data_IF_091513962885
#
_entry.id   IF_091513962885
#
_cell.length_a   1.000
_cell.length_b   1.000
_cell.length_c   1.000
_cell.angle_alpha   90.00
_cell.angle_beta   90.00
_cell.angle_gamma   90.00
#
_symmetry.space_group_name_H-M   'P 1'
#
loop_
_entity.id
_entity.type
_entity.pdbx_description
1 polymer ?
#
# COMPACT_ATOMS: atom_id res chain seq x y z
N UNK A 1 1.42 67.45 13.47
CA UNK A 1 1.69 66.08 12.23
C UNK A 1 1.86 65.08 13.19
N UNK A 2 1.52 64.04 13.31
CA UNK A 2 1.10 62.61 13.61
C UNK A 2 1.63 61.80 12.35
N UNK A 3 2.52 61.60 12.73
CA UNK A 3 3.61 60.35 11.52
C UNK A 3 2.77 58.75 11.81
N UNK A 4 1.69 58.38 11.83
CA UNK A 4 1.06 57.28 11.76
C UNK A 4 2.33 55.70 11.36
N UNK A 5 2.64 55.55 11.80
CA UNK A 5 3.82 54.47 11.47
C UNK A 5 2.77 53.12 11.48
N UNK A 6 2.00 52.57 9.95
CA UNK A 6 1.94 51.57 8.97
C UNK A 6 2.90 50.52 9.67
N UNK A 7 2.75 49.38 10.95
CA UNK A 7 3.17 47.96 10.89
C UNK A 7 2.72 47.22 10.09
N UNK A 8 3.66 46.99 8.62
CA UNK A 8 3.67 46.07 8.06
C UNK A 8 3.70 44.60 9.10
N UNK A 9 2.40 44.31 9.10
CA UNK A 9 2.01 43.06 9.28
C UNK A 9 2.56 42.14 8.21
N UNK A 10 3.77 41.40 8.98
CA UNK A 10 4.26 40.04 7.81
C UNK A 10 3.19 38.94 8.15
N UNK A 11 2.40 38.41 6.90
CA UNK A 11 1.45 37.13 6.64
C UNK A 11 2.37 36.72 7.28
N UNK A 12 2.20 35.25 7.69
CA UNK A 12 2.36 34.59 8.51
C UNK A 12 2.17 33.17 6.90
N UNK A 13 3.10 32.77 6.03
CA UNK A 13 3.32 32.27 4.66
C UNK A 13 2.85 31.20 5.28
N UNK A 14 1.40 30.49 5.05
CA UNK A 14 1.04 28.85 5.17
C UNK A 14 1.60 27.83 4.67
N UNK A 15 2.45 26.97 4.47
CA UNK A 15 3.15 26.01 4.11
C UNK A 15 2.21 24.70 3.85
N UNK A 16 0.69 25.07 4.15
CA UNK A 16 -0.10 23.88 4.12
C UNK A 16 -0.87 25.00 2.93
N UNK A 17 -1.84 23.75 2.21
CA UNK A 17 -3.36 24.85 1.55
C UNK A 17 -4.55 23.63 2.12
N UNK A 18 -5.25 24.63 3.06
CA UNK A 18 -6.85 23.68 3.27
C UNK A 18 -7.01 23.55 2.18
N UNK A 19 -7.92 22.08 1.84
CA UNK A 19 -8.97 21.70 1.01
C UNK A 19 -10.05 21.88 1.02
N UNK A 20 -10.36 20.97 2.18
CA UNK A 20 -11.77 20.76 3.03
C UNK A 20 -11.79 19.96 4.59
N UNK A 21 -13.15 19.47 4.96
CA UNK A 21 -13.00 18.93 6.13
C UNK A 21 -13.97 17.58 5.72
N UNK A 22 -13.57 16.43 6.35
CA UNK A 22 -14.61 14.84 6.37
C UNK A 22 -15.03 15.52 6.99
N UNK A 23 -16.60 15.18 7.14
CA UNK A 23 -17.83 15.46 7.93
C UNK A 23 -18.77 14.39 7.57
N UNK A 24 -18.83 13.27 8.40
CA UNK A 24 -19.77 12.50 8.64
C UNK A 24 -19.96 11.40 10.02
N UNK A 25 -21.72 11.56 10.26
CA UNK A 25 -21.96 10.44 11.29
C UNK A 25 -21.17 9.18 10.83
N UNK A 26 -21.46 8.42 9.75
CA UNK A 26 -20.57 7.18 9.67
C UNK A 26 -19.26 6.94 10.00
N UNK A 27 -18.50 8.08 10.41
CA UNK A 27 -16.97 8.45 10.50
C UNK A 27 -16.81 7.70 11.95
N UNK A 28 -17.72 7.82 12.49
CA UNK A 28 -17.99 7.14 14.06
C UNK A 28 -18.20 5.52 14.03
N UNK A 29 -18.37 5.14 13.08
CA UNK A 29 -18.74 3.01 12.74
C UNK A 29 -17.12 2.96 12.77
N UNK A 30 -16.17 3.64 12.07
CA UNK A 30 -14.68 3.52 11.72
C UNK A 30 -13.74 4.08 12.86
N UNK A 31 -14.22 5.07 13.79
CA UNK A 31 -13.14 4.45 15.32
C UNK A 31 -13.54 6.75 15.50
N UNK A 32 -13.86 7.56 14.29
CA UNK A 32 -13.23 8.87 14.77
C UNK A 32 -14.11 9.04 15.84
N UNK A 33 -13.97 9.74 16.34
CA UNK A 33 -14.51 10.65 17.49
C UNK A 33 -13.10 9.61 19.30
N UNK A 34 -12.89 8.78 18.78
CA UNK A 34 -11.91 8.21 19.86
C UNK A 34 -10.77 8.76 19.50
N UNK A 35 -9.92 8.99 20.43
CA UNK A 35 -8.17 9.40 20.73
C UNK A 35 -6.89 8.64 19.54
N UNK A 36 -6.75 8.98 18.85
CA UNK A 36 -5.87 8.51 17.78
C UNK A 36 -6.07 7.43 17.03
N UNK A 37 -7.44 8.07 16.42
CA UNK A 37 -7.98 6.78 15.60
C UNK A 37 -7.68 6.43 14.50
N UNK A 38 -7.01 7.13 13.84
CA UNK A 38 -6.21 7.16 12.58
C UNK A 38 -5.10 6.60 12.70
N UNK A 39 -4.44 6.45 14.04
CA UNK A 39 -3.24 6.28 14.40
C UNK A 39 -2.81 4.71 14.47
N UNK A 40 -3.78 3.96 15.30
CA UNK A 40 -3.80 2.91 15.92
C UNK A 40 -3.81 1.55 14.25
N UNK A 41 -4.03 1.73 13.27
CA UNK A 41 -4.54 0.89 12.03
C UNK A 41 -4.28 1.36 10.73
N UNK A 42 -2.55 1.83 10.88
CA UNK A 42 -2.10 2.69 9.79
C UNK A 42 -2.53 1.92 8.26
N UNK A 43 -2.42 0.37 8.17
CA UNK A 43 -3.04 -0.18 7.00
C UNK A 43 -4.67 -0.17 6.42
N UNK A 44 -5.70 0.25 7.70
CA UNK A 44 -7.17 0.02 6.97
C UNK A 44 -7.01 1.49 6.89
N UNK A 45 -6.53 2.43 5.53
CA UNK A 45 -6.70 4.17 5.35
C UNK A 45 -5.96 3.62 4.03
N UNK A 46 -6.89 4.66 3.16
CA UNK A 46 -5.86 4.63 1.74
C UNK A 46 -6.46 5.53 1.11
N UNK A 47 -5.89 6.73 1.11
CA UNK A 47 -6.53 8.05 0.13
C UNK A 47 -6.76 7.48 -1.61
N UNK A 48 -7.63 8.03 -1.90
CA UNK A 48 -7.76 7.48 -3.40
C UNK A 48 -6.84 9.04 -4.15
N UNK A 49 -7.44 10.14 -3.81
CA UNK A 49 -6.79 11.01 -4.25
C UNK A 49 -6.86 12.60 -2.59
N UNK A 50 -6.78 13.70 -3.52
CA UNK A 50 -6.83 14.93 -2.38
C UNK A 50 -8.88 15.11 -2.92
N UNK A 51 -9.86 14.28 -2.80
CA UNK A 51 -10.84 14.46 -2.26
C UNK A 51 -11.58 13.48 -2.01
N UNK A 52 -11.26 12.00 -1.75
CA UNK A 52 -11.50 10.66 -1.54
C UNK A 52 -10.83 9.70 -0.32
N UNK A 53 -11.35 9.67 0.56
CA UNK A 53 -10.71 8.57 1.04
C UNK A 53 -11.40 7.42 1.67
N UNK A 54 -10.81 5.84 1.77
CA UNK A 54 -11.61 4.70 2.09
C UNK A 54 -10.40 4.66 3.35
N UNK A 55 -11.75 4.48 4.49
CA UNK A 55 -11.32 3.93 6.01
C UNK A 55 -11.82 2.98 6.63
N UNK A 56 -11.57 1.89 6.88
CA UNK A 56 -12.26 0.56 7.93
C UNK A 56 -12.04 0.42 8.67
N UNK A 57 -12.68 -0.21 9.72
CA UNK A 57 -12.14 -0.74 10.99
C UNK A 57 -12.45 -2.50 10.64
N UNK A 58 -12.39 -3.06 11.85
CA UNK A 58 -12.24 -4.83 11.67
C UNK A 58 -13.14 -5.85 10.42
N UNK A 59 -14.63 -4.49 10.42
CA UNK A 59 -15.88 -5.64 10.24
C UNK A 59 -16.55 -4.45 8.48
N UNK A 60 -16.14 -3.40 8.52
CA UNK A 60 -16.75 -2.11 7.68
C UNK A 60 -16.08 -1.61 7.45
N UNK A 61 -15.96 -1.25 6.31
CA UNK A 61 -15.30 -0.24 5.09
C UNK A 61 -16.24 0.88 4.35
N UNK A 62 -15.77 2.11 4.81
CA UNK A 62 -16.10 3.46 4.73
C UNK A 62 -15.47 4.56 3.34
N UNK A 63 -16.09 4.75 2.23
CA UNK A 63 -15.44 5.69 1.17
C UNK A 63 -16.18 6.75 1.55
N UNK A 64 -15.30 7.78 1.46
CA UNK A 64 -16.26 9.34 2.08
C UNK A 64 -15.38 10.15 0.96
N UNK A 65 -16.09 11.48 0.87
CA UNK A 65 -14.96 12.65 0.23
C UNK A 65 -15.63 13.69 1.39
N UNK A 66 -14.88 15.15 0.95
CA UNK A 66 -14.99 16.45 1.65
C UNK A 66 -16.71 17.02 0.65
N UNK A 67 -16.24 16.66 -0.04
CA UNK A 67 -17.65 17.25 -1.21
C UNK A 67 -18.75 16.11 -1.05
N UNK A 68 -19.67 16.74 -2.17
CA UNK A 68 -20.72 15.60 -2.48
C UNK A 68 -19.83 14.34 -3.11
N UNK A 69 -18.82 13.75 -3.13
CA UNK A 69 -18.52 12.68 -2.75
C UNK A 69 -18.90 11.71 -2.64
N UNK A 70 -18.71 10.05 -2.89
CA UNK A 70 -19.59 8.99 -3.10
C UNK A 70 -19.33 8.51 -1.55
N UNK A 71 -20.55 8.34 -0.81
CA UNK A 71 -20.57 7.87 0.39
C UNK A 71 -20.73 6.24 0.64
N UNK A 72 -19.62 5.27 0.48
CA UNK A 72 -19.86 4.11 0.54
C UNK A 72 -20.08 3.37 1.60
N UNK A 73 -20.66 2.39 1.92
CA UNK A 73 -20.55 1.78 3.27
C UNK A 73 -20.42 0.38 2.64
N UNK A 74 -19.06 -0.32 2.62
CA UNK A 74 -19.14 -2.04 2.31
C UNK A 74 -19.01 -2.84 4.12
N UNK A 75 -19.80 -3.39 3.88
CA UNK A 75 -19.52 -4.81 4.65
C UNK A 75 -19.74 -6.10 4.11
N UNK A 76 -18.44 -6.17 4.56
CA UNK A 76 -17.42 -7.73 3.55
C UNK A 76 -18.35 -8.77 4.47
N UNK A 77 -18.95 -9.91 3.30
CA UNK A 77 -19.29 -11.12 4.00
C UNK A 77 -17.62 -11.99 4.55
N UNK A 78 -17.80 -11.79 5.68
CA UNK A 78 -16.50 -12.27 6.55
C UNK A 78 -16.87 -13.54 7.24
N UNK A 79 -16.48 -14.58 7.69
CA UNK A 79 -16.12 -15.43 8.40
C UNK A 79 -16.44 -15.44 10.26
N UNK A 80 -18.13 -15.36 10.93
CA UNK A 80 -18.30 -15.32 11.83
C UNK A 80 -17.81 -16.18 13.25
N UNK A 81 -17.41 -17.54 12.68
CA UNK A 81 -17.16 -18.56 13.42
C UNK A 81 -15.24 -18.51 13.10
N UNK A 82 -14.90 -17.93 12.11
CA UNK A 82 -13.57 -18.00 12.46
C UNK A 82 -12.62 -16.81 12.67
N UNK A 83 -13.65 -15.93 13.21
CA UNK A 83 -13.44 -14.52 13.33
C UNK A 83 -12.81 -13.69 12.44
N UNK A 84 -13.21 -13.60 11.11
CA UNK A 84 -12.07 -13.20 10.29
C UNK A 84 -12.49 -11.56 10.18
N UNK A 85 -11.29 -10.77 10.58
CA UNK A 85 -11.73 -9.40 10.40
C UNK A 85 -10.75 -8.70 9.02
N UNK A 86 -11.02 -7.62 8.58
CA UNK A 86 -10.44 -6.79 7.70
C UNK A 86 -8.57 -6.38 8.38
N UNK A 87 -7.69 -6.40 7.85
CA UNK A 87 -6.68 -6.19 8.05
C UNK A 87 -5.83 -5.29 7.36
N UNK A 88 -6.18 -5.44 5.92
CA UNK A 88 -5.28 -4.09 5.07
C UNK A 88 -6.19 -3.58 4.09
N UNK A 89 -5.90 -2.13 3.51
CA UNK A 89 -7.32 -1.77 2.48
C UNK A 89 -5.91 -0.51 1.59
N UNK A 90 -6.56 -1.25 -0.07
CA UNK A 90 -5.50 -0.19 -0.56
C UNK A 90 -6.46 -0.08 -2.09
N UNK A 91 -6.26 1.17 -2.57
CA UNK A 91 -6.98 1.49 -3.79
C UNK A 91 -6.21 0.99 -4.87
N UNK A 92 -7.21 0.37 -5.50
CA UNK A 92 -6.42 0.04 -7.47
C UNK A 92 -7.48 0.63 -8.28
N UNK A 93 -6.72 1.50 -9.20
CA UNK A 93 -7.22 2.57 -10.31
C UNK A 93 -6.44 1.98 -11.36
N UNK A 94 -7.25 1.64 -12.07
CA UNK A 94 -6.94 1.33 -13.44
C UNK A 94 -7.97 2.67 -14.32
N UNK A 95 -7.23 3.55 -14.95
CA UNK A 95 -7.70 4.70 -15.71
C UNK A 95 -9.34 4.76 -15.18
N UNK A 96 -10.13 4.38 -15.86
CA UNK A 96 -11.60 5.24 -15.30
C UNK A 96 -12.10 3.54 -14.11
N UNK A 97 -11.71 2.82 -14.30
CA UNK A 97 -12.03 1.62 -13.19
C UNK A 97 -11.26 1.95 -11.77
N UNK A 98 -12.45 1.90 -11.15
CA UNK A 98 -11.78 2.31 -9.52
C UNK A 98 -12.28 1.35 -8.52
N UNK A 99 -11.14 0.25 -7.70
CA UNK A 99 -11.89 -0.47 -6.81
C UNK A 99 -11.10 -0.11 -5.38
N UNK A 100 -11.51 -1.46 -4.68
CA UNK A 100 -10.95 -1.30 -3.00
C UNK A 100 -10.59 -2.83 -2.88
N UNK A 101 -9.09 -2.73 -2.81
CA UNK A 101 -8.60 -4.39 -2.37
C UNK A 101 -8.81 -4.24 -1.05
N UNK A 102 -9.18 -5.43 -0.34
CA UNK A 102 -8.89 -5.60 1.25
C UNK A 102 -8.19 -6.96 1.40
N UNK A 103 -7.49 -6.97 2.47
CA UNK A 103 -6.57 -8.32 2.81
C UNK A 103 -7.36 -8.63 3.88
N UNK A 104 -7.38 -9.80 4.43
CA UNK A 104 -8.39 -10.06 5.68
C UNK A 104 -7.55 -10.83 6.43
N UNK A 105 -8.14 -10.86 7.95
CA UNK A 105 -6.98 -11.88 8.82
C UNK A 105 -6.59 -13.46 8.66
N UNK A 106 -7.36 -13.98 7.54
CA UNK A 106 -7.49 -15.08 7.05
C UNK A 106 -6.89 -15.54 5.85
N UNK A 107 -5.87 -14.55 5.44
CA UNK A 107 -5.20 -14.50 3.82
C UNK A 107 -6.40 -14.32 2.47
N UNK A 108 -7.46 -13.70 2.70
CA UNK A 108 -8.12 -13.51 1.41
C UNK A 108 -8.07 -12.18 1.04
N UNK A 109 -7.87 -11.82 -0.27
CA UNK A 109 -7.77 -10.60 -0.98
C UNK A 109 -9.17 -10.77 -1.53
N UNK A 110 -10.03 -9.43 -1.09
CA UNK A 110 -11.02 -9.29 -1.66
C UNK A 110 -11.19 -7.76 -2.58
N UNK A 111 -12.27 -8.10 -3.36
CA UNK A 111 -11.94 -6.70 -3.95
C UNK A 111 -13.42 -6.36 -4.71
N UNK A 112 -13.58 -5.07 -3.97
CA UNK A 112 -15.24 -4.35 -3.79
C UNK A 112 -15.05 -3.32 -4.98
N UNK A 113 -16.56 -3.19 -5.76
CA UNK A 113 -16.53 -1.56 -6.83
C UNK A 113 -16.80 -1.03 -5.68
N UNK A 114 -17.03 0.01 -6.32
CA UNK A 114 -17.38 1.78 -5.56
C UNK A 114 -19.31 1.38 -5.39
N UNK A 115 -19.80 0.31 -6.21
CA UNK A 115 -20.96 0.10 -5.62
C UNK A 115 -21.71 -0.89 -4.41
N UNK A 116 -20.19 -1.53 -4.03
CA UNK A 116 -20.49 -2.08 -2.51
C UNK A 116 -20.81 -3.46 -3.44
N UNK A 117 -20.34 -4.29 -4.48
CA UNK A 117 -20.63 -5.32 -5.01
C UNK A 117 -19.15 -5.96 -4.90
N UNK A 118 -19.16 -7.18 -4.07
CA UNK A 118 -17.71 -8.24 -3.96
C UNK A 118 -17.53 -8.79 -5.68
N UNK A 119 -16.41 -8.20 -6.25
CA UNK A 119 -15.94 -8.48 -7.79
C UNK A 119 -15.28 -9.52 -7.65
N UNK A 120 -14.33 -9.75 -6.71
CA UNK A 120 -13.45 -10.58 -6.47
C UNK A 120 -13.22 -10.90 -4.89
N UNK A 121 -12.83 -12.79 -4.57
CA UNK A 121 -12.12 -13.20 -3.61
C UNK A 121 -11.34 -14.30 -3.55
N UNK A 122 -10.70 -14.37 -2.97
CA UNK A 122 -9.33 -15.40 -3.31
C UNK A 122 -8.57 -15.63 -2.09
N UNK A 123 -8.36 -16.75 -1.62
CA UNK A 123 -7.30 -17.25 -0.51
C UNK A 123 -5.95 -16.95 -1.58
N UNK A 124 -4.87 -16.21 -0.85
CA UNK A 124 -3.75 -16.27 -1.04
C UNK A 124 -2.39 -16.55 -0.12
N UNK A 125 -2.28 -17.50 0.84
CA UNK A 125 -1.97 -18.05 1.40
C UNK A 125 -2.68 -18.09 2.92
N UNK A 126 -2.96 -19.06 3.56
CA UNK A 126 -3.30 -18.96 5.11
C UNK A 126 -2.83 -17.73 5.88
N UNK A 127 -3.44 -17.02 6.33
CA UNK A 127 -2.38 -16.50 7.39
C UNK A 127 -2.88 -14.94 7.65
N UNK A 128 -2.86 -13.84 8.46
CA UNK A 128 -3.31 -12.52 8.24
C UNK A 128 -2.23 -11.71 7.02
N UNK A 129 -3.32 -10.82 6.21
CA UNK A 129 -2.85 -9.79 5.29
C UNK A 129 -2.26 -8.72 6.15
N UNK A 130 -0.74 -8.45 6.42
CA UNK A 130 -0.64 -7.37 7.32
C UNK A 130 -0.45 -5.72 6.24
N UNK A 131 -0.43 -6.37 4.80
CA UNK A 131 -0.61 -4.88 4.08
C UNK A 131 -0.96 -5.37 2.78
N UNK A 132 -1.50 -4.56 1.79
CA UNK A 132 -1.69 -4.50 0.79
C UNK A 132 -0.55 -3.39 0.16
N UNK A 133 -0.05 -3.34 -1.20
CA UNK A 133 0.77 -2.57 -1.70
C UNK A 133 0.66 -2.37 -3.35
N UNK A 134 0.65 -0.96 -3.81
CA UNK A 134 0.69 -0.99 -4.99
C UNK A 134 1.63 -0.56 -5.66
N UNK A 135 2.41 -0.61 -7.02
CA UNK A 135 3.66 -0.27 -7.32
C UNK A 135 3.91 -0.34 -8.96
N UNK A 136 3.72 0.80 -9.94
CA UNK A 136 4.87 0.80 -11.00
C UNK A 136 6.38 0.48 -10.21
N UNK A 137 6.92 -0.09 -11.33
CA UNK A 137 8.41 -0.82 -11.42
C UNK A 137 8.92 -0.61 -12.79
N UNK A 138 9.78 0.63 -13.43
CA UNK A 138 9.95 0.57 -14.61
C UNK A 138 10.99 -0.64 -14.64
N UNK A 139 10.73 -1.19 -15.98
CA UNK A 139 11.57 -2.24 -16.34
C UNK A 139 13.78 -1.76 -16.46
N UNK A 140 13.55 -0.73 -17.05
CA UNK A 140 14.63 -0.78 -17.88
C UNK A 140 15.08 0.95 -17.82
N UNK A 141 16.07 1.59 -17.45
CA UNK A 141 16.66 2.82 -17.72
C UNK A 141 16.35 3.14 -19.31
N UNK A 142 16.78 2.32 -20.06
CA UNK A 142 17.23 2.67 -21.49
C UNK A 142 15.28 1.86 -22.11
N UNK A 143 14.91 1.25 -21.65
CA UNK A 143 13.09 0.79 -22.24
C UNK A 143 12.12 1.13 -21.75
N UNK A 144 11.14 1.62 -21.96
CA UNK A 144 10.23 2.29 -21.36
C UNK A 144 8.88 1.30 -21.19
N UNK A 145 9.36 -0.28 -20.61
CA UNK A 145 8.49 -1.33 -20.52
C UNK A 145 7.83 -1.01 -18.36
N UNK A 146 7.18 -0.69 -18.26
CA UNK A 146 7.00 -0.81 -16.51
C UNK A 146 6.12 -1.81 -16.89
N UNK A 147 6.43 -2.23 -15.21
CA UNK A 147 5.94 -3.88 -14.90
C UNK A 147 5.42 -3.39 -13.60
N UNK A 148 3.55 -3.13 -13.80
CA UNK A 148 2.74 -2.53 -12.54
C UNK A 148 2.71 -4.35 -11.42
N UNK A 149 2.45 -3.62 -10.08
CA UNK A 149 1.89 -5.32 -9.43
C UNK A 149 1.03 -4.80 -8.31
N UNK A 150 0.28 -5.42 -8.04
CA UNK A 150 -0.03 -5.66 -6.04
C UNK A 150 0.33 -6.55 -5.41
N UNK A 151 1.52 -6.59 -4.09
CA UNK A 151 1.65 -7.21 -3.38
C UNK A 151 1.00 -7.60 -2.02
N UNK A 152 0.48 -8.48 -1.72
CA UNK A 152 0.07 -9.09 -0.29
C UNK A 152 1.03 -9.88 0.61
N UNK A 153 1.68 -8.77 1.73
CA UNK A 153 2.40 -8.62 2.90
C UNK A 153 1.79 -9.50 3.68
N UNK A 154 2.59 -10.78 3.96
CA UNK A 154 2.33 -11.60 5.39
C UNK A 154 3.82 -11.64 6.25
N UNK A 155 3.61 -11.88 7.53
CA UNK A 155 4.44 -12.96 7.99
C UNK A 155 5.27 -13.66 7.49
N UNK A 156 6.47 -12.93 6.96
CA UNK A 156 7.28 -14.08 6.14
C UNK A 156 7.00 -14.34 4.77
N UNK A 157 5.97 -13.48 4.57
CA UNK A 157 5.64 -14.50 3.13
C UNK A 157 5.06 -12.80 1.94
N UNK A 158 5.50 -12.91 0.98
CA UNK A 158 5.15 -11.97 0.02
C UNK A 158 4.34 -12.77 -1.24
N UNK A 159 3.19 -12.08 -1.59
CA UNK A 159 2.57 -12.47 -2.81
C UNK A 159 2.17 -11.53 -3.75
N UNK A 160 2.60 -11.59 -5.23
CA UNK A 160 2.71 -11.10 -6.00
C UNK A 160 1.38 -11.12 -7.22
N UNK A 161 0.60 -10.44 -7.76
CA UNK A 161 -0.16 -9.99 -8.62
C UNK A 161 0.50 -8.74 -9.67
N UNK A 162 0.07 -9.87 -11.44
CA UNK A 162 0.51 -8.82 -11.98
C UNK A 162 -0.64 -8.03 -12.47
N UNK A 163 -0.10 -6.40 -12.17
CA UNK A 163 -1.26 -5.56 -12.95
C UNK A 163 -1.77 -5.69 -14.26
N UNK A 164 -1.25 -6.17 -15.19
CA UNK A 164 -2.14 -6.63 -16.18
C UNK A 164 -3.50 -7.82 -15.92
N UNK A 165 -2.85 -8.55 -15.38
CA UNK A 165 -3.90 -9.62 -14.93
C UNK A 165 -5.07 -9.10 -14.56
N UNK A 166 -4.94 -8.19 -12.97
CA UNK A 166 -6.07 -7.68 -12.34
C UNK A 166 -6.81 -7.05 -13.19
N UNK A 167 -6.38 -5.93 -14.31
CA UNK A 167 -7.22 -4.82 -15.57
C UNK A 167 -7.57 -5.73 -16.24
N UNK A 168 -7.63 -6.74 -16.48
CA UNK A 168 -8.44 -7.87 -17.15
C UNK A 168 -9.41 -8.13 -16.90
N UNK A 169 -9.30 -8.55 -15.32
CA UNK A 169 -10.14 -9.29 -14.70
C UNK A 169 -11.64 -8.58 -14.53
N UNK A 170 -10.95 -7.10 -14.33
CA UNK A 170 -11.83 -5.91 -13.75
C UNK A 170 -12.87 -5.59 -14.99
N UNK A 171 -11.59 -5.35 -15.99
CA UNK A 171 -12.49 -5.03 -17.61
C UNK A 171 -13.46 -6.32 -18.04
N UNK A 172 -13.16 -7.38 -17.80
CA UNK A 172 -13.82 -8.32 -18.24
C UNK A 172 -15.31 -8.32 -17.10
N UNK A 173 -14.74 -7.89 -16.41
CA UNK A 173 -16.31 -7.74 -15.34
C UNK A 173 -16.89 -6.86 -15.11
N UNK A 174 -16.60 -5.44 -15.39
CA UNK A 174 -17.34 -4.29 -16.15
C UNK A 174 -18.23 -4.56 -16.92
N UNK A 175 -17.47 -5.11 -18.05
CA UNK A 175 -18.08 -5.28 -19.59
C UNK A 175 -19.36 -6.27 -19.24
N UNK A 176 -19.31 -7.64 -18.23
CA UNK A 176 -20.48 -8.37 -18.24
C UNK A 176 -21.42 -7.66 -17.14
N UNK A 177 -20.84 -6.69 -16.30
CA UNK A 177 -21.85 -6.00 -15.49
C UNK A 177 -22.86 -5.06 -16.11
N UNK A 178 -22.34 -4.09 -17.31
CA UNK A 178 -23.24 -3.54 -18.04
C UNK A 178 -24.01 -4.00 -19.19
N UNK A 179 -23.25 -5.46 -19.46
CA UNK A 179 -24.03 -5.79 -20.73
C UNK A 179 -25.69 -6.97 -19.78
N UNK A 180 -25.07 -6.59 -18.30
CA UNK A 180 -26.46 -7.72 -17.85
C UNK A 180 -27.49 -6.46 -17.34
N UNK A 181 -27.17 -5.10 -17.54
CA UNK A 181 -27.56 -3.99 -16.97
C UNK A 181 -28.40 -3.57 -18.21
N UNK A 182 -28.45 -4.12 -19.06
CA UNK A 182 -29.48 -3.60 -20.47
C UNK A 182 -30.08 -5.02 -21.14
N UNK A 183 -30.07 -6.70 -20.26
CA UNK A 183 -30.33 -7.54 -20.42
C UNK A 183 -31.96 -7.25 -19.84
N UNK A 184 -32.87 -7.25 -19.95
CA UNK A 184 -33.91 -7.17 -19.40
C UNK A 184 -34.90 -8.89 -19.30
N UNK A 185 -34.18 -8.94 -17.78
CA UNK A 185 -34.33 -10.19 -16.66
C UNK A 185 -33.36 -11.14 -16.43
N UNK A 186 -32.50 -10.99 -15.69
CA UNK A 186 -31.63 -12.30 -14.86
C UNK A 186 -32.60 -13.33 -14.54
N UNK A 187 -32.20 -14.18 -15.25
CA UNK A 187 -32.82 -15.95 -14.59
C UNK A 187 -32.20 -15.96 -13.19
N UNK A 188 -33.21 -16.44 -12.01
CA UNK A 188 -32.74 -16.70 -10.56
C UNK A 188 -31.50 -17.73 -10.62
N UNK A 189 -31.13 -18.68 -11.52
CA UNK A 189 -29.69 -19.03 -11.59
C UNK A 189 -28.49 -18.45 -11.50
N UNK A 190 -28.62 -16.93 -11.88
CA UNK A 190 -27.36 -16.38 -11.82
C UNK A 190 -27.25 -15.51 -11.18
N UNK A 191 -27.90 -15.70 -9.65
CA UNK A 191 -27.69 -15.20 -8.57
C UNK A 191 -26.72 -15.92 -7.48
N UNK A 192 -26.80 -17.11 -7.36
CA UNK A 192 -25.83 -18.26 -6.99
C UNK A 192 -25.02 -18.52 -7.43
N UNK A 193 -24.77 -18.38 -8.66
CA UNK A 193 -22.48 -17.89 -8.86
C UNK A 193 -22.11 -16.75 -8.87
N UNK A 194 -22.99 -15.59 -8.39
CA UNK A 194 -22.13 -14.22 -7.67
C UNK A 194 -20.68 -14.30 -6.88
N UNK A 195 -21.01 -15.54 -5.90
CA UNK A 195 -20.24 -15.89 -4.05
C UNK A 195 -18.79 -17.03 -5.46
N UNK A 196 -19.20 -17.20 -6.70
CA UNK A 196 -17.65 -17.80 -7.15
C UNK A 196 -16.80 -16.36 -7.72
N UNK A 197 -15.90 -16.54 -7.31
CA UNK A 197 -14.97 -15.49 -7.32
C UNK A 197 -14.31 -15.53 -9.08
N UNK A 198 -14.78 -14.40 -9.73
CA UNK A 198 -14.60 -13.76 -10.95
C UNK A 198 -13.12 -14.74 -11.37
N UNK A 199 -13.28 -15.46 -12.75
CA UNK A 199 -11.32 -15.51 -12.49
C UNK A 199 -10.43 -15.88 -11.59
N UNK A 200 -9.62 -16.82 -11.04
CA UNK A 200 -8.89 -17.18 -10.05
C UNK A 200 -7.70 -16.36 -10.66
N UNK A 201 -7.38 -15.17 -9.78
CA UNK A 201 -6.26 -14.24 -10.27
C UNK A 201 -5.01 -15.17 -10.49
N UNK A 202 -3.60 -15.23 -11.28
CA UNK A 202 -2.79 -15.95 -10.97
C UNK A 202 -1.95 -14.70 -9.70
N UNK A 203 -0.79 -15.63 -9.51
CA UNK A 203 0.35 -14.63 -8.61
C UNK A 203 1.45 -15.43 -8.52
N UNK A 204 2.70 -15.06 -7.90
CA UNK A 204 3.87 -15.59 -7.21
C UNK A 204 3.50 -15.37 -6.08
N UNK A 205 4.21 -16.26 -4.99
CA UNK A 205 4.27 -16.62 -3.66
C UNK A 205 6.13 -16.83 -3.06
N UNK A 206 6.46 -15.89 -2.17
CA UNK A 206 7.54 -15.96 -1.67
C UNK A 206 7.61 -16.30 -0.15
N UNK A 207 8.96 -16.92 0.42
CA UNK A 207 9.10 -17.09 1.51
C UNK A 207 10.06 -16.26 1.83
N UNK A 208 9.91 -14.92 2.82
CA UNK A 208 11.12 -14.17 2.87
C UNK A 208 11.25 -14.08 4.44
N UNK A 209 10.94 -15.44 5.08
CA UNK A 209 10.93 -15.36 6.21
C UNK A 209 12.27 -15.80 7.46
N UNK A 210 12.85 -15.92 6.28
CA UNK A 210 14.72 -16.60 6.52
C UNK A 210 15.17 -15.86 7.76
N UNK A 211 14.84 -14.34 7.89
CA UNK A 211 15.78 -13.53 8.91
C UNK A 211 14.33 -13.08 10.02
N UNK A 212 13.51 -13.72 10.42
CA UNK A 212 12.60 -13.38 11.26
C UNK A 212 11.06 -13.07 10.77
N UNK A 213 10.36 -12.74 11.26
CA UNK A 213 8.75 -12.13 10.60
C UNK A 213 9.14 -10.90 9.97
N UNK A 214 8.01 -10.51 9.22
CA UNK A 214 8.26 -9.18 9.06
C UNK A 214 7.15 -8.73 9.15
N UNK A 215 7.76 -6.97 9.43
CA UNK A 215 6.10 -6.22 10.19
C UNK A 215 5.59 -5.89 8.55
N UNK A 216 6.89 -5.54 8.20
CA UNK A 216 6.91 -4.62 6.50
C UNK A 216 7.41 -5.45 5.23
N UNK A 217 6.65 -5.46 4.11
CA UNK A 217 7.52 -6.40 3.66
C UNK A 217 7.46 -4.83 1.86
N UNK A 218 8.39 -4.95 1.01
CA UNK A 218 8.17 -4.17 -0.20
C UNK A 218 8.88 -5.03 -1.38
N UNK A 219 8.49 -5.58 -2.85
CA UNK A 219 9.13 -5.67 -3.62
C UNK A 219 9.87 -4.10 -4.52
N UNK A 220 10.64 -4.28 -4.53
CA UNK A 220 11.81 -2.50 -4.88
C UNK A 220 11.88 -2.16 -6.47
N UNK A 221 12.13 -3.53 -7.26
CA UNK A 221 12.74 -3.50 -8.50
C UNK A 221 13.35 -4.93 -9.06
N UNK A 222 13.05 -5.01 -10.57
CA UNK A 222 13.72 -6.06 -11.07
C UNK A 222 15.41 -5.94 -10.72
N UNK A 223 15.88 -7.85 -10.83
CA UNK A 223 17.50 -7.68 -10.26
C UNK A 223 18.41 -8.08 -12.02
N UNK A 224 19.17 -8.01 -12.12
CA UNK A 224 20.11 -8.54 -13.43
C UNK A 224 19.85 -10.17 -12.59
N UNK A 225 20.13 -10.97 -13.83
CA UNK A 225 20.44 -13.20 -13.09
C UNK A 225 21.90 -12.81 -12.70
N UNK A 226 21.86 -13.51 -11.56
CA UNK A 226 23.17 -13.97 -10.95
C UNK A 226 24.29 -14.48 -12.36
N UNK A 227 25.11 -14.23 -11.91
CA UNK A 227 26.41 -13.94 -12.99
C UNK A 227 26.80 -15.37 -13.66
N UNK A 228 26.29 -16.32 -13.05
CA UNK A 228 26.63 -17.72 -13.32
C UNK A 228 25.93 -18.72 -14.25
N UNK A 229 24.29 -17.84 -14.43
CA UNK A 229 23.05 -18.81 -14.67
C UNK A 229 23.13 -18.08 -16.09
N UNK A 230 22.52 -19.20 -17.01
CA UNK A 230 22.66 -18.92 -18.60
C UNK A 230 21.23 -18.12 -18.27
N UNK A 231 21.05 -17.03 -19.25
CA UNK A 231 20.28 -16.25 -19.58
C UNK A 231 18.64 -17.47 -20.17
N UNK A 232 18.37 -17.66 -18.91
CA UNK A 232 16.47 -17.81 -19.37
C UNK A 232 15.83 -16.93 -18.86
N UNK A 233 14.46 -17.11 -19.62
CA UNK A 233 13.40 -16.12 -19.41
C UNK A 233 13.41 -15.68 -18.35
N UNK A 234 13.95 -15.64 -17.35
CA UNK A 234 13.90 -15.95 -15.52
C UNK A 234 13.89 -14.39 -15.52
N UNK A 235 12.77 -13.95 -14.76
CA UNK A 235 13.18 -12.77 -14.18
C UNK A 235 13.31 -13.31 -12.60
N UNK A 236 14.17 -11.95 -12.01
CA UNK A 236 14.35 -11.93 -10.54
C UNK A 236 14.06 -10.75 -10.02
N UNK A 237 13.02 -10.44 -9.00
CA UNK A 237 12.85 -9.33 -8.11
C UNK A 237 13.42 -9.30 -7.07
N UNK A 238 14.00 -7.83 -6.61
CA UNK A 238 14.24 -7.76 -5.30
C UNK A 238 13.59 -7.25 -4.06
N UNK A 239 13.20 -7.62 -3.47
CA UNK A 239 12.55 -7.69 -2.06
C UNK A 239 12.97 -7.22 -1.06
N UNK A 240 12.57 -6.18 -0.08
CA UNK A 240 13.23 -5.81 1.42
C UNK A 240 11.99 -6.19 1.90
N UNK A 241 12.74 -6.59 3.23
CA UNK A 241 11.34 -6.91 4.04
C UNK A 241 11.98 -5.97 6.13
N UNK A 242 11.25 -5.81 6.59
CA UNK A 242 11.76 -5.44 8.05
C UNK A 242 10.59 -5.86 9.06
N UNK A 243 11.90 -5.43 9.99
CA UNK A 243 10.67 -6.86 11.39
C UNK A 243 11.81 -6.73 12.77
N UNK A 244 11.12 -7.61 13.03
CA UNK A 244 11.71 -7.87 14.83
C UNK A 244 13.23 -7.88 14.76
N UNK A 245 13.70 -9.20 14.39
CA UNK A 245 14.86 -10.00 14.52
C UNK A 245 15.87 -9.85 13.61
N UNK A 246 15.68 -8.66 12.65
CA UNK A 246 16.30 -8.24 11.73
C UNK A 246 15.46 -6.54 11.02
N UNK A 247 16.20 -5.58 11.38
CA UNK A 247 15.79 -4.12 11.18
C UNK A 247 15.33 -3.74 9.54
N UNK A 248 16.32 -4.71 8.48
CA UNK A 248 16.21 -4.92 7.42
C UNK A 248 16.44 -6.18 6.61
N UNK A 249 15.71 -6.74 5.86
CA UNK A 249 17.05 -7.86 5.24
C UNK A 249 16.44 -7.83 3.75
N UNK A 250 17.21 -8.56 2.49
CA UNK A 250 16.77 -8.21 1.01
C UNK A 250 16.98 -9.81 0.41
N UNK A 251 16.25 -9.42 -0.06
CA UNK A 251 15.87 -10.79 -0.77
C UNK A 251 15.93 -11.13 -2.17
N UNK A 252 16.48 -11.69 -3.47
CA UNK A 252 16.13 -12.20 -4.73
C UNK A 252 15.46 -13.19 -4.79
N UNK A 253 13.51 -12.53 -5.32
CA UNK A 253 13.03 -13.67 -5.47
C UNK A 253 12.81 -14.25 -7.15
N UNK A 254 12.82 -15.66 -7.54
CA UNK A 254 12.43 -15.59 -9.11
C UNK A 254 11.57 -15.69 -8.98
N UNK A 255 10.47 -15.12 -10.27
CA UNK A 255 9.76 -16.02 -10.86
C UNK A 255 9.49 -17.45 -11.19
N UNK A 256 10.32 -18.17 -11.35
CA UNK A 256 9.76 -19.94 -11.56
C UNK A 256 9.86 -20.96 -10.04
N UNK A 257 8.60 -21.27 -10.18
CA UNK A 257 7.96 -22.37 -9.59
C UNK A 257 8.97 -23.43 -9.41
N UNK A 258 9.71 -24.32 -10.04
CA UNK A 258 10.44 -25.45 -10.60
C UNK A 258 11.74 -25.76 -9.19
N UNK A 259 11.82 -24.60 -8.30
CA UNK A 259 13.41 -24.88 -8.27
C UNK A 259 12.83 -24.38 -6.64
N UNK A 260 11.60 -24.44 -6.23
CA UNK A 260 11.91 -24.66 -4.22
C UNK A 260 12.12 -25.83 -3.80
N UNK A 261 13.52 -25.80 -3.25
CA UNK A 261 13.43 -26.59 -2.57
C UNK A 261 12.81 -26.95 -0.82
N UNK A 262 12.25 -25.62 -0.92
CA UNK A 262 11.59 -25.01 0.68
C UNK A 262 10.51 -25.60 0.90
N UNK A 263 9.79 -27.09 0.12
CA UNK A 263 8.38 -27.41 0.16
C UNK A 263 8.34 -28.28 2.04
N UNK A 264 10.02 -28.60 2.39
CA UNK A 264 9.82 -29.78 3.62
C UNK A 264 9.78 -28.68 4.39
N UNK A 265 9.85 -27.74 5.02
CA UNK A 265 10.53 -26.50 6.03
C UNK A 265 9.26 -26.07 6.68
N UNK A 266 8.29 -25.98 5.85
CA UNK A 266 6.90 -25.37 6.95
C UNK A 266 6.40 -26.09 7.81
N UNK A 267 7.05 -26.81 8.29
CA UNK A 267 5.83 -28.19 9.31
C UNK A 267 7.15 -27.64 10.32
N UNK A 268 7.85 -26.85 10.90
CA UNK A 268 8.94 -25.75 12.25
C UNK A 268 8.46 -24.70 12.76
N UNK A 269 7.47 -23.97 12.30
CA UNK A 269 7.28 -22.98 12.44
C UNK A 269 5.60 -22.19 12.24
N UNK A 270 4.85 -23.64 12.29
CA UNK A 270 3.49 -23.45 12.76
C UNK A 270 3.55 -23.68 14.11
N UNK A 271 2.91 -23.09 15.40
CA UNK A 271 2.41 -23.41 16.34
C UNK A 271 1.78 -24.39 16.66
N UNK A 272 2.10 -25.38 16.77
CA UNK A 272 1.86 -26.91 16.72
C UNK A 272 0.16 -27.01 17.35
N UNK A 273 -1.13 -26.44 17.04
CA UNK A 273 -2.12 -26.76 17.46
C UNK A 273 -3.45 -26.69 16.50
N UNK A 274 -2.68 -27.22 15.15
CA UNK A 274 -3.45 -27.33 14.08
C UNK A 274 -3.66 -28.30 13.30
N UNK A 275 -4.32 -29.80 13.87
CA UNK A 275 -4.77 -30.76 13.42
C UNK A 275 -4.10 -31.50 12.02
N UNK A 276 -3.11 -32.53 12.57
CA UNK A 276 -2.45 -33.71 11.64
C UNK A 276 -3.60 -35.02 12.62
N UNK A 277 -4.60 -35.27 11.97
CA UNK A 277 -5.57 -36.22 11.77
C UNK A 277 -6.10 -36.27 10.36
N UNK A 278 -4.90 -37.38 9.67
CA UNK A 278 -5.45 -37.75 8.51
C UNK A 278 -6.22 -39.20 9.08
N UNK A 279 -7.23 -39.31 8.62
CA UNK A 279 -8.14 -40.49 8.44
C UNK A 279 -7.98 -42.06 9.09
N UNK A 280 -8.45 -42.24 9.77
CA UNK A 280 -8.54 -43.76 10.17
C UNK A 280 -10.59 -44.18 10.63
N UNK A 281 -11.34 -44.09 10.18
CA UNK A 281 -12.12 -45.11 10.52
C UNK A 281 -13.54 -45.34 9.87
N UNK A 282 -13.52 -45.88 8.82
CA UNK A 282 -14.83 -46.97 8.59
C UNK A 282 -16.53 -46.29 8.19
N UNK A 283 -16.71 -46.24 7.16
CA UNK A 283 -18.45 -46.65 6.59
C UNK A 283 -19.02 -47.00 7.90
N UNK A 284 -20.16 -46.05 8.28
CA UNK A 284 -21.45 -46.79 8.65
C UNK A 284 -22.51 -45.49 8.77
N UNK A 285 -22.94 -45.64 7.16
CA UNK A 285 -24.81 -45.50 7.59
C UNK A 285 -25.08 -43.74 8.36
N UNK A 286 -25.92 -43.12 6.79
CA UNK A 286 -27.46 -42.14 6.74
C UNK A 286 -27.27 -41.10 7.14
N UNK A 287 -27.46 -40.07 7.13
CA UNK A 287 -28.32 -39.16 6.05
C UNK A 287 -28.76 -37.96 6.53
N UNK A 288 -28.59 -37.00 5.30
CA UNK A 288 -28.85 -35.59 5.16
C UNK A 288 -28.63 -34.58 6.18
N UNK A 289 -27.66 -33.74 5.54
CA UNK A 289 -27.66 -32.36 4.97
C UNK A 289 -26.49 -31.93 4.39
N UNK A 290 -26.96 -31.43 3.24
CA UNK A 290 -25.59 -31.10 2.52
C UNK A 290 -25.39 -29.54 2.85
N UNK A 291 -24.61 -29.19 3.66
CA UNK A 291 -24.20 -27.55 3.47
C UNK A 291 -23.13 -27.38 2.59
N UNK A 292 -22.95 -26.77 1.80
CA UNK A 292 -22.20 -26.26 0.95
C UNK A 292 -20.99 -26.37 1.29
N UNK A 293 -20.02 -26.80 1.49
CA UNK A 293 -18.89 -27.00 1.65
C UNK A 293 -17.75 -26.40 0.69
N UNK A 294 -17.55 -25.25 1.83
CA UNK A 294 -16.39 -24.47 0.42
C UNK A 294 -15.28 -25.45 0.59
N UNK A 295 -14.89 -25.90 -0.95
CA UNK A 295 -13.62 -26.69 -1.42
C UNK A 295 -12.55 -25.61 -0.68
N UNK A 296 -11.51 -26.62 0.49
CA UNK A 296 -10.50 -25.69 0.38
C UNK A 296 -9.26 -25.57 -0.26
N UNK A 297 -9.33 -24.40 -0.89
CA UNK A 297 -8.58 -24.89 -1.95
C UNK A 297 -7.26 -24.98 -1.94
N UNK A 298 -6.27 -25.54 -2.87
CA UNK A 298 -4.81 -26.32 -2.63
C UNK A 298 -4.04 -25.39 -2.57
N UNK A 299 -3.24 -25.45 -1.90
CA UNK A 299 -2.14 -24.33 -1.10
C UNK A 299 -1.09 -23.88 -2.58
N UNK A 300 -0.96 -23.08 -3.14
CA UNK A 300 -0.24 -22.48 -4.20
C UNK A 300 1.41 -23.10 -3.40
N UNK A 301 2.48 -23.07 -4.49
CA UNK A 301 3.79 -23.46 -4.17
C UNK A 301 4.28 -22.27 -4.42
N UNK A 302 4.96 -22.46 -3.30
CA UNK A 302 6.12 -21.28 -3.48
C UNK A 302 7.36 -21.02 -4.36
N UNK A 303 7.66 -20.03 -4.85
CA UNK A 303 8.68 -19.54 -5.89
C UNK A 303 9.58 -19.77 -4.76
N UNK A 304 11.42 -19.71 -5.05
CA UNK A 304 12.42 -19.66 -4.75
C UNK A 304 12.72 -18.05 -4.46
N UNK A 305 13.05 -17.76 -2.70
CA UNK A 305 13.35 -16.67 -2.57
C UNK A 305 15.08 -16.85 -1.95
N UNK A 306 15.88 -16.31 -2.57
CA UNK A 306 17.23 -16.23 -2.11
C UNK A 306 17.97 -14.98 -1.16
N UNK A 307 18.11 -15.19 -0.14
CA UNK A 307 18.75 -14.16 0.93
C UNK A 307 19.90 -13.62 0.12
N UNK A 308 20.00 -11.93 0.15
CA UNK A 308 20.89 -10.84 -0.40
C UNK A 308 21.84 -10.24 0.94
N UNK A 309 20.62 -9.97 2.41
CA UNK A 309 22.12 -8.93 3.02
C UNK A 309 20.84 -9.31 4.13
N UNK A 310 21.32 -8.92 4.98
CA UNK A 310 20.59 -8.24 6.48
C UNK A 310 21.31 -7.59 7.69
N UNK A 311 20.65 -6.35 7.85
CA UNK A 311 20.93 -5.71 8.98
C UNK A 311 20.42 -5.81 10.27
N UNK A 312 20.80 -6.33 11.49
CA UNK A 312 20.66 -6.81 12.85
C UNK A 312 20.99 -5.56 13.18
N UNK A 313 20.10 -4.66 14.30
CA UNK A 313 20.61 -3.72 15.04
C UNK A 313 19.51 -3.78 16.32
N UNK A 314 19.97 -4.95 17.21
CA UNK A 314 19.03 -5.08 18.48
C UNK A 314 19.49 -4.10 19.46
N UNK A 315 18.81 -3.50 20.37
CA UNK A 315 17.56 -4.37 20.26
C UNK A 315 16.03 -3.45 19.10
N UNK A 316 16.78 -2.66 18.10
CA UNK A 316 15.99 -2.16 17.56
C UNK A 316 15.08 -2.70 16.29
N UNK A 317 13.81 -2.57 16.21
CA UNK A 317 12.83 -3.43 15.17
C UNK A 317 12.28 -2.46 14.37
N UNK A 318 12.53 -2.93 12.75
CA UNK A 318 11.49 -2.36 11.71
C UNK A 318 10.50 -2.17 11.86
N UNK A 319 9.74 -1.22 11.40
CA UNK A 319 8.16 -1.18 11.86
C UNK A 319 7.42 -0.55 10.57
N UNK A 320 8.38 0.64 10.12
CA UNK A 320 7.90 1.05 8.38
C UNK A 320 8.32 1.25 7.78
N UNK A 321 7.97 0.69 6.24
CA UNK A 321 8.75 0.77 5.02
C UNK A 321 8.25 1.72 4.44
N UNK A 322 8.81 2.64 3.31
CA UNK A 322 7.82 3.71 2.27
C UNK A 322 9.04 3.69 1.40
N UNK A 323 8.66 3.20 0.25
CA UNK A 323 9.53 3.20 -1.14
C UNK A 323 9.41 4.71 -1.89
N UNK A 324 10.45 5.16 -2.83
CA UNK A 324 10.25 6.42 -3.54
C UNK A 324 9.62 5.68 -4.85
N UNK A 325 9.11 6.49 -5.70
CA UNK A 325 8.28 5.69 -6.78
C UNK A 325 9.11 5.34 -7.80
N UNK A 326 10.38 5.64 -7.69
CA UNK A 326 11.16 4.81 -8.81
C UNK A 326 11.62 3.64 -7.71
N UNK A 327 11.48 3.55 -7.25
CA UNK A 327 11.82 2.27 -5.85
C UNK A 327 13.18 2.30 -5.43
N UNK A 328 14.24 3.06 -6.20
CA UNK A 328 15.75 3.53 -5.27
C UNK A 328 16.19 3.84 -4.51
N UNK A 329 14.75 4.22 -3.62
CA UNK A 329 15.10 4.82 -2.13
C UNK A 329 14.10 3.98 -1.28
N UNK A 330 14.23 3.75 -0.17
CA UNK A 330 13.50 3.37 1.07
C UNK A 330 13.45 3.90 2.44
N UNK A 331 12.72 4.63 2.18
CA UNK A 331 12.38 4.91 4.35
C UNK A 331 12.02 4.51 5.14
N UNK A 332 12.80 3.48 6.27
CA UNK A 332 12.65 2.53 7.00
C UNK A 332 12.24 3.48 8.71
N UNK A 333 11.76 3.75 9.65
CA UNK A 333 11.46 3.68 10.84
C UNK A 333 11.71 2.60 11.92
N UNK A 334 12.33 2.98 12.84
CA UNK A 334 12.38 1.53 13.68
C UNK A 334 11.81 1.92 15.10
N UNK A 335 11.80 1.09 15.58
CA UNK A 335 10.87 1.25 17.03
C UNK A 335 11.86 2.33 18.59
N UNK A 336 12.85 2.60 18.10
CA UNK A 336 13.46 3.74 19.26
C UNK A 336 13.61 5.18 18.69
N UNK A 337 13.18 5.31 17.32
CA UNK A 337 13.27 6.71 16.64
C UNK A 337 14.22 6.87 16.03
N UNK A 338 14.76 6.04 15.09
CA UNK A 338 15.46 6.36 14.21
C UNK A 338 14.61 5.83 12.20
N UNK A 339 14.92 6.81 11.68
CA UNK A 339 14.76 6.95 10.06
C UNK A 339 16.47 6.51 9.29
N UNK A 340 15.93 5.35 8.97
CA UNK A 340 17.29 4.97 7.85
C UNK A 340 16.89 4.84 6.31
N UNK A 341 17.60 5.80 5.76
CA UNK A 341 17.47 6.20 3.95
C UNK A 341 18.04 4.71 3.33
N UNK A 342 17.81 3.73 2.87
CA UNK A 342 18.26 2.95 2.28
C UNK A 342 18.50 3.24 0.59
N UNK A 343 19.25 3.08 0.35
CA UNK A 343 19.76 2.59 -1.24
C UNK A 343 19.35 1.36 -1.47
N UNK A 344 18.01 0.99 -2.25
CA UNK A 344 17.34 -0.41 -2.44
C UNK A 344 18.16 -1.21 -3.82
N UNK A 345 19.36 -0.31 -4.74
CA UNK A 345 19.63 -1.23 -5.24
C UNK A 345 21.06 -1.32 -4.80
N UNK A 346 21.69 -0.87 -4.25
CA UNK A 346 23.00 -0.93 -3.27
C UNK A 346 22.83 -1.63 -2.01
N UNK A 347 21.75 -1.57 -1.46
CA UNK A 347 21.41 -2.53 -0.33
C UNK A 347 22.29 -1.74 1.02
N UNK A 348 22.51 -0.51 0.62
CA UNK A 348 23.25 0.20 1.68
C UNK A 348 22.20 1.48 2.23
N UNK A 349 22.41 1.71 3.99
CA UNK A 349 22.22 2.73 4.21
C UNK A 349 23.15 3.91 3.90
N UNK A 350 22.24 4.92 3.34
CA UNK A 350 22.97 5.88 2.82
C UNK A 350 22.61 7.42 4.01
N UNK A 351 21.57 7.64 4.58
CA UNK A 351 21.17 8.22 5.42
C UNK A 351 20.68 8.29 6.40
N UNK A 352 20.80 8.57 7.75
CA UNK A 352 19.96 8.11 8.91
C UNK A 352 19.51 9.73 9.79
N UNK A 353 18.20 9.05 10.53
CA UNK A 353 17.53 10.64 11.00
C UNK A 353 17.80 10.24 12.56
N UNK A 354 17.82 10.72 13.88
CA UNK A 354 17.56 10.36 15.26
C UNK A 354 16.41 10.99 15.87
N UNK A 355 15.59 10.13 16.32
CA UNK A 355 15.01 11.56 17.82
C UNK A 355 13.18 11.49 17.09
N UNK A 356 12.71 10.50 16.34
CA UNK A 356 12.00 10.40 15.68
C UNK A 356 10.82 9.20 15.97
N UNK A 357 10.86 8.99 17.03
CA UNK A 357 9.50 7.55 17.74
C UNK A 357 8.10 8.21 17.08
N UNK A 358 7.93 6.88 16.65
CA UNK A 358 6.43 7.02 15.79
C UNK A 358 6.61 7.61 14.07
N UNK A 359 7.44 8.22 13.57
CA UNK A 359 7.11 9.09 13.01
C UNK A 359 6.73 7.99 11.72
N UNK A 360 6.00 8.68 10.91
CA UNK A 360 5.50 7.93 9.25
C UNK A 360 6.44 8.88 8.44
N UNK A 361 6.80 7.95 7.07
CA UNK A 361 7.61 8.83 5.80
C UNK A 361 6.90 8.73 4.86
N UNK A 362 6.49 9.78 3.65
CA UNK A 362 6.04 10.21 2.42
C UNK A 362 6.97 10.43 1.43
N UNK A 363 7.39 9.99 0.33
CA UNK A 363 7.84 11.01 -0.71
C UNK A 363 7.05 11.69 -1.18
N UNK A 364 7.72 12.75 -1.58
CA UNK A 364 6.94 13.90 -2.35
C UNK A 364 7.92 14.71 -2.99
N UNK A 365 7.37 15.52 -3.98
CA UNK A 365 8.44 16.57 -5.07
C UNK A 365 7.72 17.92 -4.81
N UNK A 366 9.36 18.54 -4.74
CA UNK A 366 9.10 20.18 -4.36
C UNK A 366 9.64 20.93 -5.70
N UNK A 367 9.01 21.68 -6.26
CA UNK A 367 9.06 22.67 -7.21
C UNK A 367 10.43 23.80 -6.52
N UNK A 368 11.89 22.98 -7.28
CA UNK A 368 13.19 23.49 -7.28
C UNK A 368 12.47 25.09 -8.02
N UNK A 369 13.33 26.28 -6.97
CA UNK A 369 12.86 27.61 -7.07
C UNK A 369 13.38 27.44 -9.06
N UNK A 370 12.81 28.28 -9.51
CA UNK A 370 13.21 29.03 -10.93
C UNK A 370 13.85 30.26 -10.59
N UNK A 371 15.32 30.12 -10.86
CA UNK A 371 16.01 31.52 -10.54
C UNK A 371 14.90 32.81 -11.38
N UNK A 372 15.07 33.84 -10.91
CA UNK A 372 13.80 34.92 -11.26
C UNK A 372 13.72 35.20 -12.62
N UNK A 373 15.34 34.70 -13.24
CA UNK A 373 15.37 35.26 -14.29
C UNK A 373 15.14 34.26 -16.05
N UNK A 374 13.87 33.24 -15.36
CA UNK A 374 13.29 32.42 -16.63
C UNK A 374 11.35 32.91 -16.46
N UNK A 375 11.35 33.77 -15.15
CA UNK A 375 9.92 34.53 -15.62
C UNK A 375 9.19 35.41 -16.48
N UNK A 376 10.10 35.28 -17.28
CA UNK A 376 9.95 36.54 -18.38
C UNK A 376 8.87 35.81 -19.37
N UNK A 377 8.40 34.40 -19.38
CA UNK A 377 7.40 33.86 -20.45
C UNK A 377 6.52 33.26 -19.41
N UNK A 378 5.44 33.89 -19.28
CA UNK A 378 4.03 33.52 -18.52
C UNK A 378 3.17 31.96 -19.14
N UNK A 379 3.80 31.42 -19.62
CA UNK A 379 3.50 30.29 -20.65
C UNK A 379 4.05 28.93 -20.12
N UNK A 380 4.70 28.64 -19.35
CA UNK A 380 6.19 27.28 -18.90
C UNK A 380 5.04 26.89 -17.78
N UNK A 381 4.38 25.73 -17.57
CA UNK A 381 4.04 24.77 -17.15
C UNK A 381 5.48 23.84 -16.68
N UNK A 382 5.10 23.84 -15.42
CA UNK A 382 6.65 22.98 -14.96
C UNK A 382 6.52 21.62 -15.42
N UNK A 383 8.00 21.19 -15.57
CA UNK A 383 7.87 19.74 -16.57
C UNK A 383 8.56 18.56 -15.13
N UNK A 384 8.87 17.55 -14.79
CA UNK A 384 9.55 16.68 -14.67
C UNK A 384 10.80 16.95 -13.52
N UNK A 385 11.60 18.01 -14.57
CA UNK A 385 13.19 18.39 -14.45
C UNK A 385 13.10 19.86 -13.63
N UNK A 386 11.54 19.84 -13.26
CA UNK A 386 11.76 21.42 -12.32
C UNK A 386 11.83 20.75 -10.97
N UNK A 387 11.22 19.71 -10.36
CA UNK A 387 11.29 18.97 -8.93
C UNK A 387 12.05 18.20 -8.62
N UNK A 388 12.32 18.22 -7.42
CA UNK A 388 13.23 17.35 -6.72
C UNK A 388 12.34 16.43 -5.54
N UNK A 389 13.38 15.53 -5.55
CA UNK A 389 12.47 14.04 -4.78
C UNK A 389 12.55 14.47 -3.64
N UNK A 390 11.66 14.71 -2.34
CA UNK A 390 11.91 14.61 -1.18
C UNK A 390 11.53 13.72 0.02
N UNK A 391 11.62 13.67 0.94
CA UNK A 391 11.03 13.22 1.89
C UNK A 391 10.14 14.25 2.84
N UNK A 392 8.84 13.59 3.34
CA UNK A 392 8.26 14.17 4.36
C UNK A 392 8.39 13.34 5.75
N UNK A 393 9.05 13.77 6.11
CA UNK A 393 9.19 13.14 7.73
C UNK A 393 7.98 13.66 9.05
N UNK A 394 6.78 12.87 8.85
CA UNK A 394 5.51 13.51 10.42
C UNK A 394 6.45 12.51 11.51
N UNK A 395 6.51 13.44 12.29
CA UNK A 395 6.95 13.06 13.52
C UNK A 395 6.22 13.66 14.76
N UNK A 396 4.99 12.43 15.29
CA UNK A 396 3.98 13.03 16.21
C UNK A 396 4.10 13.58 16.86
N UNK A 397 5.06 12.69 17.78
CA UNK A 397 5.50 13.16 19.44
C UNK A 397 6.03 14.58 19.25
N UNK A 398 6.92 15.06 18.42
CA UNK A 398 7.46 16.48 17.80
C UNK A 398 6.40 17.29 17.65
N UNK A 399 4.93 16.87 16.69
CA UNK A 399 4.05 18.04 16.47
C UNK A 399 4.71 18.39 14.95
N UNK A 400 5.45 18.04 14.63
CA UNK A 400 5.84 18.81 13.30
C UNK A 400 6.08 17.66 12.06
N UNK A 401 6.31 18.43 10.96
CA UNK A 401 6.52 17.28 9.43
C UNK A 401 7.52 18.65 8.99
N UNK A 402 8.65 17.36 8.93
CA UNK A 402 9.65 18.14 7.97
C UNK A 402 10.04 17.51 6.49
N UNK A 403 10.26 18.28 5.72
CA UNK A 403 10.63 18.02 4.36
C UNK A 403 12.53 18.22 4.25
N UNK A 404 12.63 17.07 3.39
CA UNK A 404 14.39 16.81 3.22
C UNK A 404 14.78 16.12 2.23
N UNK A 405 15.33 17.17 1.66
CA UNK A 405 15.63 16.84 -0.27
C UNK A 405 16.65 15.98 -0.26
N UNK A 406 16.25 15.21 -1.23
CA UNK A 406 16.58 13.64 -1.44
C UNK A 406 17.77 13.77 -2.31
N UNK A 407 19.41 12.86 -2.51
CA UNK A 407 19.34 11.96 -1.18
C UNK A 407 19.96 12.53 -0.11
N UNK A 408 20.97 13.09 -0.23
CA UNK A 408 21.80 14.09 0.57
C UNK A 408 21.82 15.60 1.25
N UNK A 409 20.22 16.00 -0.09
CA UNK A 409 20.49 17.35 0.80
C UNK A 409 19.66 18.13 2.25
N UNK A 410 19.89 19.10 2.07
CA UNK A 410 19.15 20.00 3.52
C UNK A 410 17.88 19.91 3.90
N UNK A 411 17.32 20.35 5.21
CA UNK A 411 16.01 20.41 5.18
C UNK A 411 15.13 21.50 4.51
N UNK A 412 14.50 21.26 3.77
CA UNK A 412 13.58 22.39 3.31
C UNK A 412 12.51 23.03 4.12
N UNK A 413 11.88 22.79 4.92
CA UNK A 413 10.84 23.12 5.52
C UNK A 413 10.78 22.20 7.07
N UNK A 414 10.10 23.48 8.21
CA UNK A 414 9.52 22.66 8.87
C UNK A 414 8.06 23.26 8.92
N UNK A 415 6.57 22.48 9.32
CA UNK A 415 5.47 22.93 10.04
C UNK A 415 5.21 22.32 10.88
N UNK A 416 4.31 23.03 11.96
CA UNK A 416 4.00 22.58 13.13
C UNK A 416 2.80 21.90 12.55
N UNK A 417 2.11 20.71 12.99
CA UNK A 417 1.45 19.22 13.25
C UNK A 417 0.49 19.34 14.02
N UNK A 418 -0.91 19.67 14.30
CA UNK A 418 -1.97 19.20 15.04
C UNK A 418 -2.02 17.69 15.88
N UNK A 419 -1.96 17.36 16.88
CA UNK A 419 -2.25 16.45 17.70
C UNK A 419 -3.66 15.31 16.93
N UNK A 420 -3.44 14.51 16.47
CA UNK A 420 -4.22 13.32 16.04
C UNK A 420 -4.02 13.90 14.34
N UNK A 421 -3.19 14.22 13.51
CA UNK A 421 -2.77 14.39 12.59
C UNK A 421 -2.32 13.38 11.76
N UNK A 422 -2.09 12.87 10.46
CA UNK A 422 -1.69 12.14 9.71
C UNK A 422 -1.57 12.61 8.65
N UNK A 423 0.05 12.11 8.01
CA UNK A 423 -0.32 12.43 6.15
C UNK A 423 -0.38 11.08 5.51
N UNK A 424 -0.74 11.74 4.18
CA UNK A 424 -1.83 10.57 3.12
C UNK A 424 -1.16 11.04 2.00
N UNK A 425 -0.87 9.71 0.57
CA UNK A 425 -0.51 10.13 -0.38
C UNK A 425 -2.19 9.82 -1.45
N UNK A 426 -2.25 10.08 -2.63
CA UNK A 426 -3.16 9.78 -3.60
C UNK A 426 -2.45 8.31 -3.63
N UNK A 427 -3.62 7.26 -4.32
CA UNK A 427 -3.31 5.98 -4.66
C UNK A 427 -2.73 6.42 -5.98
N UNK A 428 -1.99 4.96 -6.15
CA UNK A 428 -1.39 4.90 -7.50
C UNK A 428 -2.64 4.63 -8.66
N UNK A 429 -2.04 5.52 -10.20
CA UNK A 429 -2.41 5.47 -10.86
C UNK A 429 -1.81 4.13 -11.71
N UNK A 430 -2.86 3.09 -12.03
CA UNK A 430 -1.98 2.00 -13.54
C UNK A 430 -2.02 3.04 -14.93
N UNK A 431 -1.08 2.04 -15.39
CA UNK A 431 -1.47 2.71 -16.84
C UNK A 431 -1.65 4.14 -17.01
N UNK A 432 -1.01 4.71 -16.33
CA UNK A 432 -1.14 6.70 -16.50
C UNK A 432 0.03 6.78 -17.78
N UNK A 433 -0.63 7.02 -18.77
CA UNK A 433 0.22 7.62 -20.18
C UNK A 433 0.84 8.52 -20.16
N UNK A 434 2.20 8.53 -21.42
CA UNK A 434 2.91 9.95 -21.20
C UNK A 434 2.38 10.77 -21.89
N UNK A 435 1.06 10.65 -22.08
CA UNK A 435 0.10 12.15 -22.60
C UNK A 435 -0.08 12.69 -21.69
N UNK A 436 -0.44 12.24 -19.77
CA UNK A 436 -1.12 13.12 -19.61
C UNK A 436 0.16 14.12 -19.00
N UNK A 437 -0.44 14.87 -18.55
CA UNK A 437 0.55 16.14 -17.92
C UNK A 437 1.11 15.68 -16.65
N UNK A 438 2.20 16.18 -16.45
CA UNK A 438 3.01 15.32 -15.26
C UNK A 438 2.65 16.13 -13.86
N UNK A 439 2.19 14.96 -13.08
CA UNK A 439 1.30 14.88 -11.97
C UNK A 439 2.33 14.61 -11.07
N UNK A 440 3.28 15.90 -9.93
CA UNK A 440 4.14 15.51 -8.76
C UNK A 440 3.62 15.09 -8.05
N UNK A 441 4.59 14.15 -7.20
CA UNK A 441 3.90 13.56 -5.89
C UNK A 441 3.50 14.42 -4.85
N UNK A 442 2.42 14.41 -4.66
CA UNK A 442 2.06 15.36 -3.25
C UNK A 442 1.67 14.55 -1.91
N UNK A 443 1.85 15.33 -0.37
CA UNK A 443 1.50 14.41 0.30
C UNK A 443 0.24 15.32 0.83
N UNK A 444 -0.78 15.01 1.60
CA UNK A 444 -2.07 15.94 2.19
C UNK A 444 -1.61 15.14 3.86
N UNK A 445 -2.66 16.32 4.53
CA UNK A 445 -2.32 16.22 6.26
C UNK A 445 -3.78 16.33 6.36
N UNK A 446 -4.53 15.16 7.21
CA UNK A 446 -5.55 14.91 7.62
C UNK A 446 -6.03 14.82 9.31
N UNK A 447 -6.42 16.08 9.50
CA UNK A 447 -6.85 15.77 11.18
C UNK A 447 -7.37 15.31 11.73
N UNK A 448 -7.12 13.75 12.03
CA UNK A 448 -8.46 12.82 12.34
C UNK A 448 -9.43 13.20 13.61
N UNK A 449 -9.13 14.54 14.37
CA UNK A 449 -9.90 14.96 15.63
C UNK A 449 -10.77 15.99 14.80
N UNK A 450 -10.62 16.63 14.11
CA UNK A 450 -10.97 18.06 13.40
C UNK A 450 -11.98 17.35 11.74
N UNK A 451 -11.56 16.35 11.15
CA UNK A 451 -11.81 15.78 9.90
C UNK A 451 -11.00 17.03 9.07
N UNK A 452 -9.66 18.05 9.57
CA UNK A 452 -9.61 19.24 8.47
C UNK A 452 -8.52 18.21 7.57
N UNK A 453 -8.93 18.70 5.90
CA UNK A 453 -7.62 18.28 5.35
C UNK A 453 -6.98 19.37 4.73
N UNK A 454 -5.56 19.39 4.60
CA UNK A 454 -4.60 20.34 4.22
C UNK A 454 -3.67 19.43 3.30
N UNK A 455 -3.23 20.46 1.79
CA UNK A 455 -1.74 19.84 0.92
C UNK A 455 -0.43 20.25 1.79
N UNK A 456 0.01 19.89 1.03
CA UNK A 456 1.68 20.61 1.66
C UNK A 456 2.01 21.11 0.57
N UNK A 457 2.46 22.65 1.04
CA UNK A 457 2.70 23.00 -0.40
C UNK A 457 4.02 22.86 -1.29
N UNK A 458 3.83 22.59 -2.26
CA UNK A 458 5.36 22.54 -3.18
C UNK A 458 6.02 23.06 -3.71
N UNK A 459 5.71 24.50 -2.87
CA UNK A 459 6.60 25.91 -3.58
C UNK A 459 7.18 26.12 -2.40
N UNK A 460 8.20 26.36 -1.97
CA UNK A 460 8.95 27.40 -0.85
C UNK A 460 8.92 29.03 -1.04
N UNK A 461 7.96 29.35 -1.49
CA UNK A 461 7.31 30.72 -2.21
C UNK A 461 6.83 31.46 -0.96
#
# INVERSE_FOLDING_TARGET
MEATGLKTMSLKRSHTRELGCIACEELSDVGAGKEGWLAESPNLQCALDAHSIAVANRFVILVTGWDDGPRLRIRPELSPIESEIITALEWLVFDEIRVIAVGTSRGYLLVYSLDGHLVHRQMVCPGRIIKLRVRGTKKDLTQDSYSEEVSAVMPGVIARFDGSDIQNMLQEWFQETHARFWDEQPTKRDLDDLGNSYKRLPYQLWNVGKYGSCADAAITGIMPPPLMEVQSSQRYYRAITIGEDAVISAYRLSEDRSRSLVGAILSKVVPATFSTIASFSKRIWRSEQTSPKWSEAKPQSFAKASPLTCLKDHPRKGEKLTLSPSGTLAAITDSLGRILLLDTQALVVVRLWKGYRDASCLFMEMLVNRDSDRASSSYHEPSKSDYCLCLAIHAPRKGIIEVWQMRFGPRLLTIQCAKGSKILQPAYRFGSSFESPYVPLEVFLLNGDSGQLSVLNRSLS
#
